data_IF_000226240476
#
_entry.id   IF_000226240476
#
_cell.length_a   1.000
_cell.length_b   1.000
_cell.length_c   1.000
_cell.angle_alpha   90.00
_cell.angle_beta   90.00
_cell.angle_gamma   90.00
#
_symmetry.space_group_name_H-M   'P 1'
#
loop_
_entity.id
_entity.type
_entity.pdbx_description
1 polymer ?
#
# COMPACT_ATOMS: atom_id res chain seq x y z
N UNK A 1 -23.49 -8.03 22.70
CA UNK A 1 -23.84 -8.59 20.81
C UNK A 1 -23.32 -10.30 21.05
N UNK A 2 -24.52 -10.91 20.23
CA UNK A 2 -24.32 -12.25 19.84
C UNK A 2 -22.82 -12.50 18.59
N UNK A 3 -22.31 -13.09 19.47
CA UNK A 3 -20.85 -13.51 19.08
C UNK A 3 -21.18 -14.85 17.85
N UNK A 4 -21.02 -14.63 16.73
CA UNK A 4 -21.30 -15.37 15.76
C UNK A 4 -20.21 -16.48 15.58
N UNK A 5 -18.97 -16.25 16.34
CA UNK A 5 -17.85 -17.00 16.78
C UNK A 5 -18.28 -18.31 17.20
N UNK A 6 -18.66 -17.84 18.86
CA UNK A 6 -19.10 -18.87 19.21
C UNK A 6 -20.40 -19.62 18.94
N UNK A 7 -20.73 -19.33 18.30
CA UNK A 7 -22.00 -20.53 17.58
C UNK A 7 -21.49 -21.42 16.73
N UNK A 8 -20.61 -20.61 15.58
CA UNK A 8 -19.74 -21.17 14.95
C UNK A 8 -18.49 -22.41 15.51
N UNK A 9 -17.84 -22.03 16.80
CA UNK A 9 -17.41 -23.29 17.31
C UNK A 9 -18.06 -24.31 17.74
N UNK A 10 -19.16 -24.02 18.22
CA UNK A 10 -20.19 -25.45 18.38
C UNK A 10 -20.66 -26.75 17.70
N UNK A 11 -20.17 -26.00 15.97
CA UNK A 11 -20.80 -26.79 14.95
C UNK A 11 -19.13 -27.86 14.62
N UNK A 12 -20.12 -29.03 13.95
CA UNK A 12 -19.10 -29.62 13.37
C UNK A 12 -18.36 -28.51 12.24
N UNK A 13 -16.39 -29.32 11.93
CA UNK A 13 -16.14 -28.44 10.84
C UNK A 13 -16.76 -28.33 9.21
N UNK A 14 -17.67 -30.04 9.15
CA UNK A 14 -18.35 -29.89 7.52
C UNK A 14 -19.41 -28.88 7.73
N UNK A 15 -20.30 -29.12 9.17
CA UNK A 15 -21.44 -27.66 8.52
C UNK A 15 -20.42 -26.08 8.76
N UNK A 16 -19.74 -25.42 9.51
CA UNK A 16 -18.85 -24.32 9.60
C UNK A 16 -18.66 -23.95 8.06
N UNK A 17 -18.12 -25.10 7.43
CA UNK A 17 -17.01 -25.18 5.91
C UNK A 17 -18.35 -25.03 4.36
N UNK A 18 -19.44 -25.58 4.89
CA UNK A 18 -20.77 -25.61 3.94
C UNK A 18 -21.58 -24.11 4.67
N UNK A 19 -21.68 -23.73 5.61
CA UNK A 19 -22.18 -22.29 5.78
C UNK A 19 -21.03 -21.31 5.51
N UNK A 20 -19.87 -21.36 5.15
CA UNK A 20 -18.93 -20.25 5.34
C UNK A 20 -18.86 -20.52 3.82
N UNK A 21 -19.24 -21.73 3.00
CA UNK A 21 -18.70 -21.67 1.29
C UNK A 21 -19.98 -20.98 0.68
N UNK A 22 -21.30 -21.05 1.27
CA UNK A 22 -22.96 -21.12 0.46
C UNK A 22 -22.75 -19.26 0.80
N UNK A 23 -22.31 -18.81 1.81
CA UNK A 23 -22.40 -17.31 1.82
C UNK A 23 -21.70 -16.52 1.58
N UNK A 24 -20.01 -16.60 1.44
CA UNK A 24 -19.38 -16.21 1.39
C UNK A 24 -18.34 -16.06 0.40
N UNK A 25 -18.45 -17.56 -0.70
CA UNK A 25 -17.72 -17.77 -1.42
C UNK A 25 -17.87 -17.31 -2.97
N UNK A 26 -18.83 -16.71 -3.25
CA UNK A 26 -19.39 -16.00 -4.25
C UNK A 26 -18.62 -14.58 -4.44
N UNK A 27 -18.67 -14.01 -3.01
CA UNK A 27 -18.14 -12.72 -2.66
C UNK A 27 -16.26 -12.63 -3.08
N UNK A 28 -15.98 -14.05 -2.57
CA UNK A 28 -14.60 -13.60 -2.27
C UNK A 28 -13.89 -14.16 -4.03
N UNK A 29 -14.82 -14.91 -4.55
CA UNK A 29 -14.40 -14.93 -6.20
C UNK A 29 -13.98 -13.62 -7.04
N UNK A 30 -15.56 -12.76 -6.73
CA UNK A 30 -15.48 -11.78 -7.30
C UNK A 30 -14.70 -11.15 -7.19
N UNK A 31 -13.69 -10.77 -5.86
CA UNK A 31 -13.01 -10.33 -5.65
C UNK A 31 -11.24 -10.56 -6.68
N UNK A 32 -11.14 -9.26 -7.40
CA UNK A 32 -9.78 -9.54 -8.38
C UNK A 32 -8.53 -10.25 -8.27
N UNK A 33 -8.26 -9.66 -7.06
CA UNK A 33 -6.83 -10.09 -5.95
C UNK A 33 -6.66 -11.69 -5.95
N UNK A 34 -8.09 -12.14 -5.30
CA UNK A 34 -8.12 -13.54 -5.26
C UNK A 34 -8.58 -14.76 -6.62
N UNK A 35 -8.92 -14.37 -7.57
CA UNK A 35 -9.04 -14.46 -9.14
C UNK A 35 -8.03 -15.27 -9.26
N UNK A 36 -8.65 -16.66 -9.74
CA UNK A 36 -6.74 -17.91 -10.54
C UNK A 36 -6.61 -18.17 -8.93
N UNK A 37 -6.60 -17.93 -7.99
CA UNK A 37 -6.62 -18.69 -6.66
C UNK A 37 -7.60 -20.10 -6.39
N UNK A 38 -6.62 -21.20 -5.75
CA UNK A 38 -6.98 -22.51 -5.61
C UNK A 38 -8.57 -22.25 -4.74
N UNK A 39 -9.56 -23.01 -4.91
CA UNK A 39 -10.79 -23.11 -4.38
C UNK A 39 -10.83 -23.61 -2.88
N UNK A 40 -9.79 -24.60 -2.28
CA UNK A 40 -9.76 -25.33 -1.28
C UNK A 40 -8.88 -23.76 -0.46
N UNK A 41 -8.06 -23.52 -0.92
CA UNK A 41 -7.05 -21.93 -0.43
C UNK A 41 -8.38 -20.90 0.28
N UNK A 42 -9.29 -20.63 -0.88
CA UNK A 42 -10.24 -19.51 -0.56
C UNK A 42 -11.18 -20.16 0.65
N UNK A 43 -11.72 -21.51 0.59
CA UNK A 43 -12.35 -22.26 1.71
C UNK A 43 -11.36 -22.35 2.99
N UNK A 44 -10.51 -22.80 3.12
CA UNK A 44 -9.93 -22.03 4.39
C UNK A 44 -9.35 -20.56 5.22
N UNK A 45 -9.01 -19.94 3.90
CA UNK A 45 -9.14 -18.52 4.14
C UNK A 45 -10.78 -17.55 4.98
N UNK A 46 -11.55 -18.30 4.31
CA UNK A 46 -13.22 -18.02 4.89
C UNK A 46 -13.12 -18.59 6.25
N UNK A 47 -13.23 -20.04 6.61
CA UNK A 47 -12.46 -20.41 8.13
C UNK A 47 -12.41 -19.24 9.01
N UNK A 48 -11.01 -18.82 8.77
CA UNK A 48 -10.23 -18.13 9.76
C UNK A 48 -10.80 -16.49 9.20
N UNK A 49 -11.97 -16.33 8.60
CA UNK A 49 -12.17 -15.04 8.85
C UNK A 49 -13.33 -14.23 9.65
N UNK A 50 -13.00 -13.10 10.19
CA UNK A 50 -13.67 -12.82 11.07
C UNK A 50 -14.85 -11.39 10.55
N UNK A 51 -16.17 -11.60 10.65
CA UNK A 51 -16.99 -10.37 10.58
C UNK A 51 -17.13 -9.75 11.66
N UNK A 52 -16.63 -8.20 11.17
CA UNK A 52 -16.95 -7.10 12.06
C UNK A 52 -17.45 -5.61 11.25
N UNK A 53 -18.74 -5.33 12.22
CA UNK A 53 -19.90 -4.18 11.96
C UNK A 53 -18.87 -2.91 12.21
N UNK A 54 -18.68 -2.02 11.69
CA UNK A 54 -18.60 -0.70 12.23
C UNK A 54 -19.62 0.57 12.01
N UNK A 55 -19.88 1.17 12.69
CA UNK A 55 -20.94 1.98 12.99
C UNK A 55 -20.31 3.84 12.30
N UNK A 56 -20.99 4.42 11.89
CA UNK A 56 -21.24 5.90 11.37
C UNK A 56 -19.88 6.42 12.60
N UNK A 57 -19.08 6.96 12.13
CA UNK A 57 -17.59 7.57 13.22
C UNK A 57 -16.80 6.49 13.46
N UNK A 58 -16.80 5.43 13.42
CA UNK A 58 -16.08 4.43 13.77
C UNK A 58 -14.63 4.31 12.96
N UNK A 59 -13.76 4.33 13.30
CA UNK A 59 -12.25 4.38 12.95
C UNK A 59 -11.82 2.93 13.00
N UNK A 60 -11.87 2.66 11.72
CA UNK A 60 -11.00 1.03 11.14
C UNK A 60 -9.70 0.92 11.50
N UNK A 61 -9.32 1.77 10.70
CA UNK A 61 -7.76 2.25 10.78
C UNK A 61 -6.88 3.66 11.20
N UNK A 62 -6.01 3.81 12.01
CA UNK A 62 -5.48 5.26 12.41
C UNK A 62 -3.95 5.11 11.50
N UNK A 63 -3.80 6.37 11.25
CA UNK A 63 -2.45 6.59 10.38
C UNK A 63 -1.39 6.25 11.35
N UNK A 64 -0.61 5.52 11.20
CA UNK A 64 0.57 5.53 12.22
C UNK A 64 0.48 3.80 13.24
N UNK A 65 -0.64 3.26 12.50
CA UNK A 65 -0.67 1.82 13.37
C UNK A 65 -0.21 0.96 12.50
N UNK A 66 0.10 -0.24 13.10
CA UNK A 66 0.68 -1.56 12.35
C UNK A 66 0.24 -2.13 11.54
N UNK A 67 -0.10 -2.23 10.28
CA UNK A 67 -1.29 -3.12 9.28
C UNK A 67 -0.88 -4.79 9.48
N UNK A 68 -1.63 -5.23 10.74
CA UNK A 68 -1.67 -6.74 11.52
C UNK A 68 -2.35 -7.38 10.69
N UNK A 69 -3.84 -6.79 9.78
CA UNK A 69 -4.99 -7.12 9.04
C UNK A 69 -4.81 -6.85 7.83
N UNK A 70 -5.81 -7.31 7.03
CA UNK A 70 -6.02 -7.90 6.00
C UNK A 70 -7.73 -7.26 5.92
N UNK A 71 -8.70 -5.70 5.63
CA UNK A 71 -9.91 -5.74 5.52
C UNK A 71 -10.89 -6.11 3.82
N UNK A 72 -11.44 -6.42 3.83
CA UNK A 72 -12.37 -6.43 2.93
C UNK A 72 -13.85 -5.96 2.96
N UNK A 73 -14.64 -4.94 2.46
CA UNK A 73 -15.50 -4.76 2.52
C UNK A 73 -16.54 -5.45 1.86
N UNK A 74 -17.69 -6.38 2.89
CA UNK A 74 -18.74 -6.88 2.76
C UNK A 74 -19.78 -6.06 2.01
N UNK A 75 -20.07 -5.69 3.12
CA UNK A 75 -21.14 -3.88 2.40
C UNK A 75 -21.05 -2.85 3.14
N UNK A 76 -21.73 -1.88 2.96
CA UNK A 76 -21.63 -0.40 3.37
C UNK A 76 -20.65 0.39 2.60
N UNK A 77 -20.41 1.68 3.31
CA UNK A 77 -19.17 2.71 2.63
C UNK A 77 -18.30 2.82 4.11
N UNK A 78 -17.06 2.85 3.04
CA UNK A 78 -15.79 3.60 4.19
C UNK A 78 -14.80 4.34 3.67
N UNK A 79 -14.81 5.59 3.96
CA UNK A 79 -14.32 6.74 3.80
C UNK A 79 -12.55 6.68 4.14
N UNK A 80 -11.76 7.31 3.31
CA UNK A 80 -10.22 7.64 3.31
C UNK A 80 -10.05 8.91 4.24
N UNK A 81 -10.16 9.08 5.01
CA UNK A 81 -10.39 10.74 5.74
C UNK A 81 -8.78 11.66 6.25
N UNK A 82 -8.69 12.48 6.28
CA UNK A 82 -7.17 12.90 6.26
C UNK A 82 -7.31 14.28 6.32
N UNK A 83 -6.23 14.74 6.40
CA UNK A 83 -5.98 16.53 6.52
C UNK A 83 -6.13 17.11 8.40
N UNK A 84 -5.81 18.18 8.44
CA UNK A 84 -6.01 18.63 9.54
C UNK A 84 -7.78 18.53 10.15
N UNK A 85 -7.66 17.57 11.24
CA UNK A 85 -8.73 17.27 11.77
C UNK A 85 -9.46 16.60 11.34
N UNK A 86 -9.11 15.79 10.52
CA UNK A 86 -9.56 14.29 9.35
C UNK A 86 -10.77 14.57 8.63
N UNK A 87 -10.94 16.38 8.16
CA UNK A 87 -11.80 16.83 7.33
C UNK A 87 -11.61 17.13 6.43
N UNK A 88 -10.72 16.19 5.04
CA UNK A 88 -10.94 15.80 4.15
C UNK A 88 -10.85 14.33 3.64
N UNK A 89 -11.69 14.25 2.70
CA UNK A 89 -12.30 12.64 2.28
C UNK A 89 -11.21 12.52 1.06
N UNK A 90 -10.51 11.69 1.07
CA UNK A 90 -9.49 11.34 -0.54
C UNK A 90 -10.30 10.27 -1.06
N UNK A 91 -10.73 9.67 -0.88
CA UNK A 91 -11.57 8.47 -1.29
C UNK A 91 -12.82 7.81 -0.77
N UNK A 92 -13.65 7.37 -1.20
CA UNK A 92 -14.75 6.52 -0.42
C UNK A 92 -15.07 5.24 -1.67
N UNK A 93 -14.99 4.05 -0.32
CA UNK A 93 -14.98 3.31 -1.20
C UNK A 93 -16.58 2.34 -0.37
N UNK A 94 -17.37 1.74 -1.64
CA UNK A 94 -18.44 1.52 -1.13
C UNK A 94 -18.22 -0.07 -1.77
N UNK A 95 -19.29 -0.37 -1.16
CA UNK A 95 -20.50 -1.94 -1.52
C UNK A 95 -21.39 -1.83 -0.91
N UNK A 96 -22.10 -1.77 -1.81
CA UNK A 96 -23.80 -1.85 -1.52
C UNK A 96 -24.33 -0.27 -0.16
N UNK A 97 -25.50 -0.58 0.18
CA UNK A 97 -26.15 0.34 1.00
C UNK A 97 -25.17 1.30 1.88
N UNK A 98 -25.68 2.71 1.99
CA UNK A 98 -25.30 3.49 2.91
C UNK A 98 -25.88 3.14 4.56
N UNK A 99 -25.09 3.45 5.58
CA UNK A 99 -25.23 3.63 6.84
C UNK A 99 -24.52 2.58 8.06
N UNK A 100 -23.74 1.21 8.21
CA UNK A 100 -23.08 1.14 8.51
C UNK A 100 -21.97 -0.15 7.78
N UNK A 101 -20.58 -0.32 8.05
CA UNK A 101 -19.70 -0.92 7.28
C UNK A 101 -19.71 -2.52 7.68
N UNK A 102 -20.07 -3.26 7.03
CA UNK A 102 -19.83 -5.27 7.36
C UNK A 102 -17.96 -5.20 6.87
N UNK A 103 -17.58 -5.40 7.52
CA UNK A 103 -16.18 -5.75 6.91
C UNK A 103 -15.64 -7.64 7.62
N UNK A 104 -14.70 -7.73 6.39
CA UNK A 104 -14.33 -8.89 6.73
C UNK A 104 -12.98 -8.69 7.14
N UNK A 105 -12.32 -9.14 8.50
CA UNK A 105 -11.09 -8.84 8.46
C UNK A 105 -10.03 -10.28 8.63
N UNK A 106 -8.96 -10.55 8.33
CA UNK A 106 -8.19 -11.51 8.55
C UNK A 106 -6.61 -11.72 8.58
N UNK A 107 -6.60 -11.72 9.50
CA UNK A 107 -5.00 -12.07 10.10
C UNK A 107 -4.01 -12.03 9.49
N UNK A 108 -2.64 -11.25 9.24
CA UNK A 108 -1.91 -11.69 8.44
C UNK A 108 -1.01 -13.17 8.48
N UNK A 109 -1.11 -13.34 9.85
CA UNK A 109 -0.45 -14.12 10.39
C UNK A 109 -1.11 -15.50 9.29
N UNK A 110 -2.10 -15.76 9.90
CA UNK A 110 -3.66 -16.93 9.62
C UNK A 110 -3.33 -16.35 7.72
N UNK A 111 -3.04 -15.57 7.31
CA UNK A 111 -3.14 -15.74 5.85
C UNK A 111 -1.99 -16.46 5.16
N UNK A 112 -0.80 -15.95 5.91
CA UNK A 112 0.50 -16.67 5.81
C UNK A 112 0.19 -17.82 5.92
N UNK A 113 -0.02 -18.47 6.67
CA UNK A 113 -0.46 -19.77 7.41
C UNK A 113 -0.83 -20.71 6.40
N UNK A 114 -1.68 -20.08 6.12
CA UNK A 114 -2.46 -20.98 4.56
C UNK A 114 -1.79 -20.98 3.40
N UNK A 115 -0.93 -19.67 3.08
CA UNK A 115 -0.42 -19.27 1.60
C UNK A 115 0.68 -20.33 2.03
N UNK A 116 1.30 -21.16 2.84
CA UNK A 116 2.65 -22.26 2.60
C UNK A 116 1.84 -23.29 2.32
N UNK A 117 0.78 -23.75 2.50
CA UNK A 117 0.12 -24.86 1.87
C UNK A 117 -0.74 -24.99 0.57
N UNK A 118 -0.54 -23.56 0.10
CA UNK A 118 -0.88 -23.42 -1.46
C UNK A 118 0.18 -22.35 -1.76
N UNK A 119 1.47 -23.07 -2.79
CA UNK A 119 2.30 -22.21 -3.71
C UNK A 119 2.14 -21.41 -4.58
N UNK A 120 1.30 -22.16 -5.40
CA UNK A 120 0.81 -21.99 -6.69
C UNK A 120 -0.76 -20.46 -6.44
N UNK A 121 -0.93 -20.46 -5.90
CA UNK A 121 -1.77 -19.69 -5.14
C UNK A 121 -1.16 -18.00 -4.68
N UNK A 122 -0.33 -18.37 -4.00
CA UNK A 122 0.31 -17.97 -3.11
C UNK A 122 1.56 -17.02 -4.50
N UNK A 123 2.24 -17.95 -5.84
CA UNK A 123 2.61 -17.02 -7.08
C UNK A 123 1.59 -16.27 -7.42
N UNK A 124 0.17 -16.14 -7.61
CA UNK A 124 -0.66 -15.76 -8.43
C UNK A 124 -0.85 -14.63 -7.47
N UNK A 125 -1.20 -14.51 -6.36
CA UNK A 125 -1.72 -13.21 -5.27
C UNK A 125 0.02 -12.36 -5.30
N UNK A 126 0.71 -13.02 -5.20
CA UNK A 126 2.28 -11.96 -5.11
C UNK A 126 2.52 -11.19 -6.69
N UNK A 127 2.20 -12.17 -7.79
CA UNK A 127 2.11 -11.39 -8.85
C UNK A 127 0.81 -10.25 -8.97
N UNK A 128 -0.28 -10.87 -8.81
CA UNK A 128 -1.14 -9.49 -8.86
C UNK A 128 -0.90 -8.42 -7.89
N UNK A 129 -0.58 -8.43 -6.35
CA UNK A 129 -0.18 -7.77 -5.66
C UNK A 129 0.76 -6.49 -6.11
N UNK A 130 2.37 -7.20 -6.99
CA UNK A 130 2.69 -6.31 -7.63
C UNK A 130 2.51 -5.52 -9.01
N UNK A 131 1.40 -6.28 -9.49
CA UNK A 131 0.78 -5.26 -10.72
C UNK A 131 -0.25 -4.59 -10.01
N UNK A 132 -1.00 -4.40 -8.54
CA UNK A 132 -1.54 -3.19 -8.27
C UNK A 132 -0.65 -2.17 -7.48
N UNK A 133 0.27 -2.82 -6.79
CA UNK A 133 1.05 -1.70 -6.21
C UNK A 133 2.12 -0.90 -7.70
N UNK A 134 2.63 -1.32 -9.14
CA UNK A 134 2.94 -0.85 -10.24
C UNK A 134 1.76 -0.09 -10.68
N UNK A 135 0.25 -0.21 -10.49
CA UNK A 135 -1.03 0.51 -11.38
C UNK A 135 -1.05 1.82 -10.35
N UNK A 136 -1.13 1.24 -9.07
CA UNK A 136 -1.35 2.80 -8.05
C UNK A 136 -0.25 3.07 -7.54
N UNK A 137 0.98 3.49 -7.97
CA UNK A 137 2.07 4.09 -8.67
C UNK A 137 2.07 4.96 -9.57
N UNK A 138 1.76 4.50 -10.97
CA UNK A 138 1.26 5.28 -11.95
C UNK A 138 0.27 6.41 -11.30
N UNK A 139 -1.14 6.14 -10.86
CA UNK A 139 -2.48 6.98 -10.19
C UNK A 139 -2.52 7.58 -9.52
N UNK A 140 -1.15 7.82 -8.33
CA UNK A 140 -1.19 8.46 -6.82
C UNK A 140 0.57 8.81 -6.54
N UNK A 141 0.60 9.85 -7.44
CA UNK A 141 1.90 10.78 -7.19
C UNK A 141 1.46 12.17 -7.26
N UNK A 142 0.25 12.85 -6.74
CA UNK A 142 0.59 13.86 -6.06
C UNK A 142 -0.31 13.85 -4.60
N UNK A 143 0.88 13.24 -3.64
CA UNK A 143 0.87 13.17 -2.46
C UNK A 143 2.39 14.21 -2.17
N UNK A 144 2.58 15.39 -1.87
CA UNK A 144 3.38 15.68 -1.56
C UNK A 144 3.97 15.36 -0.25
N UNK A 145 4.72 14.63 -0.01
CA UNK A 145 5.06 13.95 1.37
C UNK A 145 6.25 14.96 1.41
N UNK A 146 6.21 15.57 2.75
CA UNK A 146 6.77 17.09 2.58
C UNK A 146 7.77 15.83 4.56
N UNK A 147 8.82 15.02 4.00
CA UNK A 147 9.23 14.36 5.34
C UNK A 147 10.36 15.98 5.66
N UNK A 148 9.81 16.11 7.00
CA UNK A 148 10.24 16.85 7.72
C UNK A 148 11.47 16.16 9.09
N UNK A 149 12.38 16.22 8.14
CA UNK A 149 13.68 15.86 8.74
C UNK A 149 14.03 17.26 9.18
N UNK A 150 14.49 16.71 11.08
CA UNK A 150 14.85 17.78 12.00
C UNK A 150 16.43 17.95 11.60
N UNK A 151 16.68 19.68 11.83
CA UNK A 151 17.75 20.16 12.02
C UNK A 151 19.12 19.58 10.78
N UNK A 152 19.00 20.30 9.69
CA UNK A 152 19.92 20.79 8.92
C UNK A 152 20.18 22.47 8.99
N UNK A 153 20.70 23.44 10.22
CA UNK A 153 20.40 25.12 10.18
C UNK A 153 21.55 25.28 9.03
N UNK A 154 21.54 25.10 7.80
CA UNK A 154 22.11 25.66 6.53
C UNK A 154 21.48 26.46 5.58
N UNK A 155 21.03 27.77 5.36
CA UNK A 155 20.24 27.79 4.06
C UNK A 155 21.06 27.77 2.90
N UNK A 156 20.47 27.15 1.55
CA UNK A 156 20.83 27.03 -0.18
C UNK A 156 21.19 28.56 -0.09
N UNK A 157 22.52 28.52 -0.04
CA UNK A 157 23.31 29.97 -1.37
C UNK A 157 22.81 30.04 -2.21
N UNK A 158 22.47 31.47 -2.84
CA UNK A 158 21.47 31.66 -4.30
C UNK A 158 22.39 31.39 -5.06
N UNK A 159 22.03 30.44 -6.64
CA UNK A 159 22.48 29.61 -7.61
C UNK A 159 23.25 30.91 -8.38
N UNK A 160 25.13 30.42 -8.55
CA UNK A 160 25.79 31.28 -9.01
C UNK A 160 25.69 31.35 -10.63
N UNK A 161 25.43 32.77 -11.49
CA UNK A 161 25.15 32.65 -12.48
C UNK A 161 26.00 32.18 -13.44
N UNK A 162 25.50 31.73 -14.69
CA UNK A 162 26.22 31.06 -16.11
C UNK A 162 27.47 31.84 -16.64
N UNK A 163 28.35 32.41 -15.88
CA UNK A 163 29.85 32.84 -16.28
C UNK A 163 30.65 32.39 -15.73
N UNK A 164 30.94 31.84 -15.03
CA UNK A 164 31.29 31.01 -13.89
C UNK A 164 31.83 29.58 -14.54
N UNK A 165 30.61 28.58 -15.40
CA UNK A 165 30.93 27.36 -15.85
C UNK A 165 32.37 27.49 -17.12
N UNK A 166 32.64 28.50 -17.79
CA UNK A 166 33.21 28.68 -18.72
C UNK A 166 34.65 28.86 -18.52
N UNK A 167 34.96 28.92 -17.21
CA UNK A 167 36.11 28.73 -16.88
C UNK A 167 36.74 27.39 -16.53
N UNK A 168 35.94 26.15 -16.11
CA UNK A 168 35.92 25.05 -15.43
C UNK A 168 36.37 24.79 -16.36
N UNK A 169 36.07 24.54 -18.14
CA UNK A 169 36.71 24.12 -18.60
C UNK A 169 38.15 24.15 -19.67
N UNK A 170 37.77 25.35 -19.30
CA UNK A 170 39.38 25.77 -19.88
C UNK A 170 40.47 25.51 -19.35
N UNK A 171 40.60 25.27 -17.86
CA UNK A 171 41.71 24.55 -17.44
C UNK A 171 42.16 22.83 -17.60
N UNK A 172 40.96 22.13 -18.32
CA UNK A 172 40.79 20.51 -18.77
C UNK A 172 41.69 20.88 -20.33
N UNK A 173 41.44 21.31 -20.85
CA UNK A 173 42.32 21.61 -21.99
C UNK A 173 43.45 22.18 -21.20
N UNK A 174 45.04 21.29 -21.89
CA UNK A 174 46.17 21.56 -21.21
C UNK A 174 46.77 23.19 -22.46
N UNK A 175 46.11 24.01 -22.76
CA UNK A 175 46.29 25.16 -23.41
C UNK A 175 47.32 26.45 -22.88
N UNK A 176 47.18 26.16 -21.24
CA UNK A 176 48.21 27.03 -20.60
C UNK A 176 49.23 26.64 -20.23
N UNK A 177 50.04 25.53 -20.50
CA UNK A 177 51.44 25.12 -20.55
C UNK A 177 52.41 25.49 -22.48
N UNK A 178 51.46 25.79 -22.71
CA UNK A 178 51.76 26.59 -24.59
C UNK A 178 51.97 27.85 -24.14
N UNK A 179 52.33 28.83 -22.74
CA UNK A 179 52.47 29.99 -22.61
C UNK A 179 53.59 30.24 -21.80
N UNK A 180 54.43 29.30 -22.12
CA UNK A 180 55.20 29.16 -21.19
C UNK A 180 56.88 29.00 -21.58
N UNK A 181 56.99 28.50 -22.51
CA UNK A 181 58.25 28.89 -23.52
C UNK A 181 58.39 29.77 -24.41
N UNK A 182 59.38 30.55 -24.10
CA UNK A 182 59.66 31.73 -24.64
C UNK A 182 59.93 31.84 -26.25
N UNK A 183 60.21 33.17 -26.83
CA UNK A 183 61.81 33.26 -26.88
C UNK A 183 62.85 34.21 -26.15
N UNK A 184 63.76 34.03 -25.88
CA UNK A 184 64.83 35.02 -25.68
C UNK A 184 64.66 35.54 -27.35
N UNK A 185 65.15 36.73 -28.19
CA UNK A 185 66.13 38.12 -27.09
C UNK A 185 66.10 39.12 -28.28
N UNK A 186 65.98 40.26 -28.11
CA UNK A 186 65.99 41.39 -28.98
C UNK A 186 67.16 42.60 -27.45
N UNK A 187 68.18 42.55 -27.59
CA UNK A 187 69.56 43.22 -26.93
C UNK A 187 70.38 42.90 -26.91
#
# INVERSE_FOLDING_TARGET
MLDESELLDKMPLVMRTAIAVDINLATFQKIALFQGCDQQMLVDMLLRLKSIIYLPGDFVVKKGDIGKEMYIIKSGAVQVVGGPDNSIVFVTLKAGSYGFANLFVLEKKDLFDILVHYPESQKVLAKKGRQLMKSKAATGAQAKEEKQKGLALFGQKPPTPKLLRAFANLRKSGLLEKLKKGPEEDR
#
